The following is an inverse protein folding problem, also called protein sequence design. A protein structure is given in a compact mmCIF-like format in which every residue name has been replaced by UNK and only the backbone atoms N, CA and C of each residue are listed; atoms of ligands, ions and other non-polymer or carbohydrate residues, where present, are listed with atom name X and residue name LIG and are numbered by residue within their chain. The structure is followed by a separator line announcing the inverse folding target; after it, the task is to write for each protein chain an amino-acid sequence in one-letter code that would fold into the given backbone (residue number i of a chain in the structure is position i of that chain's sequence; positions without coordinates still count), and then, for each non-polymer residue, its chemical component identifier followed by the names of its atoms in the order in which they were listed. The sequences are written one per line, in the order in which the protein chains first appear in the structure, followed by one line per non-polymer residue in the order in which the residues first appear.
data_IF_266963473827
#
_entry.id   IF_266963473827
#
_cell.length_a   1.000
_cell.length_b   1.000
_cell.length_c   1.000
_cell.angle_alpha   90.00
_cell.angle_beta   90.00
_cell.angle_gamma   90.00
#
_symmetry.space_group_name_H-M   'P 1'
#
loop_
_entity.id
_entity.type
_entity.pdbx_description
1 polymer ?
#
# COMPACT_ATOMS: atom_id res chain seq x y z
N UNK A 1 -20.12 -2.16 -27.51
CA UNK A 1 -18.98 -1.95 -28.41
C UNK A 1 -18.86 -0.18 -28.22
N UNK A 2 -20.01 1.00 -28.15
CA UNK A 2 -19.39 1.93 -27.42
C UNK A 2 -18.87 2.47 -26.15
N UNK A 3 -19.06 1.25 -25.33
CA UNK A 3 -17.90 1.22 -24.32
C UNK A 3 -16.81 1.00 -24.06
N UNK A 4 -16.13 0.39 -25.15
CA UNK A 4 -14.46 0.53 -25.25
C UNK A 4 -14.18 1.39 -25.59
N UNK A 5 -14.65 1.71 -27.00
CA UNK A 5 -14.16 2.97 -27.34
C UNK A 5 -14.27 4.53 -27.03
N UNK A 6 -14.80 4.24 -25.80
CA UNK A 6 -14.74 5.75 -24.98
C UNK A 6 -13.88 5.50 -23.80
N UNK A 7 -13.25 4.39 -22.98
CA UNK A 7 -12.66 3.84 -22.44
C UNK A 7 -11.13 4.16 -22.84
N UNK A 8 -10.85 3.75 -24.77
CA UNK A 8 -9.76 3.65 -25.20
C UNK A 8 -9.59 4.88 -25.32
N UNK A 9 -10.39 5.91 -25.79
CA UNK A 9 -10.32 7.96 -26.09
C UNK A 9 -9.92 8.37 -25.00
N UNK A 10 -10.59 8.00 -23.86
CA UNK A 10 -10.48 8.54 -22.15
C UNK A 10 -8.49 8.05 -21.81
N UNK A 11 -8.46 7.26 -22.19
CA UNK A 11 -6.35 6.71 -21.67
C UNK A 11 -5.69 7.28 -23.03
N UNK A 12 -5.87 7.95 -24.56
CA UNK A 12 -5.17 8.25 -25.31
C UNK A 12 -4.61 9.95 -25.00
N UNK A 13 -3.49 10.11 -24.93
CA UNK A 13 -3.02 11.57 -24.66
C UNK A 13 -2.79 11.88 -22.43
N UNK A 14 -3.56 11.12 -22.07
CA UNK A 14 -3.44 11.58 -21.00
C UNK A 14 -1.72 11.35 -20.57
N UNK A 15 -1.30 12.19 -19.94
CA UNK A 15 0.13 12.22 -19.44
C UNK A 15 0.24 11.88 -17.83
N UNK A 16 -0.73 12.45 -17.23
CA UNK A 16 -0.52 12.11 -15.76
C UNK A 16 -2.28 12.11 -15.50
N UNK A 17 -2.86 11.42 -14.71
CA UNK A 17 -4.29 10.77 -13.96
C UNK A 17 -4.01 11.60 -12.71
N UNK A 18 -5.48 12.61 -12.21
CA UNK A 18 -5.36 12.76 -10.88
C UNK A 18 -6.04 11.94 -10.09
N UNK A 19 -5.87 11.69 -8.78
CA UNK A 19 -6.65 10.06 -8.05
C UNK A 19 -8.00 10.07 -8.58
N UNK A 20 -8.58 10.97 -8.77
CA UNK A 20 -9.92 11.10 -9.01
C UNK A 20 -10.25 10.31 -10.46
N UNK A 21 -9.33 10.78 -10.96
CA UNK A 21 -9.40 10.27 -12.70
C UNK A 21 -9.05 8.84 -13.23
N UNK A 22 -7.95 8.37 -12.27
CA UNK A 22 -7.65 7.06 -11.97
C UNK A 22 -8.60 6.05 -11.33
N UNK A 23 -9.38 6.50 -10.45
CA UNK A 23 -10.75 6.05 -9.81
C UNK A 23 -11.96 5.55 -10.91
N UNK A 24 -12.43 6.90 -11.55
CA UNK A 24 -13.60 6.29 -12.44
C UNK A 24 -12.55 5.67 -13.74
N UNK A 25 -12.04 5.99 -14.22
CA UNK A 25 -11.24 4.74 -15.19
C UNK A 25 -11.10 3.40 -14.75
N UNK A 26 -10.71 3.26 -13.43
CA UNK A 26 -10.69 1.93 -13.05
C UNK A 26 -12.00 1.49 -12.59
N UNK A 27 -13.16 2.17 -12.53
CA UNK A 27 -14.71 1.85 -11.84
C UNK A 27 -15.39 1.28 -13.27
N UNK A 28 -14.86 1.80 -14.06
CA UNK A 28 -15.50 1.93 -15.65
C UNK A 28 -14.69 0.51 -16.13
N UNK A 29 -13.70 0.38 -16.45
CA UNK A 29 -13.06 -1.10 -16.17
C UNK A 29 -13.55 -2.04 -15.64
N UNK A 30 -13.66 -1.93 -13.86
CA UNK A 30 -14.68 -2.67 -13.32
C UNK A 30 -15.63 -3.01 -13.62
N UNK A 31 -16.69 -2.53 -14.16
CA UNK A 31 -18.16 -2.05 -14.90
C UNK A 31 -18.15 -3.43 -16.39
N UNK A 32 -16.85 -3.17 -17.11
CA UNK A 32 -16.98 -3.47 -18.67
C UNK A 32 -16.50 -4.88 -18.05
N UNK A 33 -15.94 -5.81 -16.79
CA UNK A 33 -14.79 -6.70 -16.94
C UNK A 33 -16.44 -7.86 -16.39
N UNK A 34 -17.13 -7.24 -15.19
CA UNK A 34 -18.09 -7.19 -14.84
C UNK A 34 -19.34 -8.21 -15.88
N UNK A 35 -18.90 -7.02 -16.68
CA UNK A 35 -20.40 -7.24 -17.86
C UNK A 35 -19.84 -8.17 -18.74
N UNK A 36 -18.54 -8.50 -19.30
CA UNK A 36 -18.07 -9.67 -19.93
C UNK A 36 -18.27 -10.99 -19.10
N UNK A 37 -17.79 -11.22 -18.04
CA UNK A 37 -17.97 -12.69 -16.99
C UNK A 37 -19.67 -12.69 -17.02
N UNK A 38 -20.51 -11.63 -16.97
CA UNK A 38 -21.97 -12.07 -17.03
C UNK A 38 -22.43 -12.77 -18.22
N UNK A 39 -21.64 -11.93 -19.39
CA UNK A 39 -22.06 -12.61 -20.90
C UNK A 39 -21.38 -13.84 -20.80
N UNK A 40 -20.43 -14.04 -20.24
CA UNK A 40 -20.08 -15.66 -20.69
C UNK A 40 -20.75 -16.50 -19.82
N UNK A 41 -21.87 -16.07 -18.83
CA UNK A 41 -22.60 -17.35 -18.50
C UNK A 41 -23.79 -17.23 -19.02
N UNK A 42 -23.74 -16.51 -19.85
CA UNK A 42 -25.49 -16.89 -20.43
C UNK A 42 -24.75 -17.75 -22.12
N UNK A 43 -23.73 -17.44 -22.17
CA UNK A 43 -23.85 -18.40 -23.34
C UNK A 43 -22.62 -19.51 -23.00
N UNK A 44 -23.00 -20.86 -22.84
CA UNK A 44 -22.46 -22.01 -22.51
C UNK A 44 -20.99 -22.18 -23.42
N UNK A 45 -21.40 -21.52 -25.26
CA UNK A 45 -20.00 -22.62 -25.61
C UNK A 45 -18.75 -21.29 -25.72
N UNK A 46 -18.85 -20.30 -25.05
CA UNK A 46 -18.17 -19.34 -25.04
C UNK A 46 -17.34 -19.75 -23.49
N UNK A 47 -17.87 -20.17 -22.92
CA UNK A 47 -17.64 -20.74 -21.27
C UNK A 47 -16.26 -21.86 -21.81
N UNK A 48 -16.95 -22.43 -22.68
CA UNK A 48 -15.97 -23.49 -23.03
C UNK A 48 -14.98 -23.59 -24.17
N UNK A 49 -14.91 -22.31 -25.04
CA UNK A 49 -13.62 -21.48 -25.74
C UNK A 49 -12.06 -21.31 -24.65
N UNK A 50 -11.26 -22.43 -24.65
CA UNK A 50 -10.15 -21.96 -24.32
C UNK A 50 -9.54 -20.80 -24.53
N UNK A 51 -9.56 -20.18 -25.59
CA UNK A 51 -9.19 -18.62 -25.84
C UNK A 51 -9.56 -17.70 -25.34
N UNK A 52 -11.27 -17.95 -24.19
CA UNK A 52 -11.89 -17.26 -23.84
C UNK A 52 -11.57 -17.15 -22.37
N UNK A 53 -10.73 -18.51 -22.14
CA UNK A 53 -10.53 -18.92 -20.93
C UNK A 53 -9.21 -18.07 -20.14
N UNK A 54 -8.43 -18.06 -21.29
CA UNK A 54 -6.73 -17.55 -21.37
C UNK A 54 -7.10 -15.87 -20.80
N UNK A 55 -7.64 -15.58 -21.69
CA UNK A 55 -8.28 -13.83 -21.73
C UNK A 55 -9.20 -13.64 -20.27
N UNK A 56 -9.78 -14.39 -19.96
CA UNK A 56 -10.15 -14.15 -18.41
C UNK A 56 -9.14 -14.62 -17.45
N UNK A 57 -8.58 -15.41 -17.44
CA UNK A 57 -7.51 -15.08 -16.78
C UNK A 57 -6.17 -14.31 -16.61
N UNK A 58 -6.14 -13.57 -17.75
CA UNK A 58 -5.09 -12.47 -17.73
C UNK A 58 -5.68 -11.24 -17.26
N UNK A 59 -7.43 -11.22 -17.43
CA UNK A 59 -8.47 -10.17 -16.80
C UNK A 59 -8.16 -9.94 -15.37
N UNK A 60 -8.29 -11.37 -14.74
CA UNK A 60 -8.08 -11.57 -13.50
C UNK A 60 -6.96 -11.59 -12.55
N UNK A 61 -5.63 -11.78 -13.63
CA UNK A 61 -4.18 -11.09 -12.95
C UNK A 61 -4.09 -9.67 -12.85
N UNK A 62 -4.98 -8.88 -14.41
CA UNK A 62 -4.90 -7.27 -13.95
C UNK A 62 -5.46 -6.82 -12.87
N UNK A 63 -6.49 -7.33 -12.78
CA UNK A 63 -7.18 -6.86 -11.74
C UNK A 63 -6.86 -6.76 -10.32
N UNK A 64 -6.22 -8.57 -9.93
CA UNK A 64 -5.40 -7.66 -8.90
C UNK A 64 -3.89 -7.32 -9.05
N UNK A 65 -3.23 -6.98 -9.88
CA UNK A 65 -2.31 -5.93 -10.49
C UNK A 65 -2.51 -5.07 -9.96
N UNK A 66 -3.78 -4.40 -10.52
CA UNK A 66 -4.49 -2.93 -9.80
C UNK A 66 -4.62 -2.71 -9.02
N UNK A 67 -5.14 -4.11 -8.12
CA UNK A 67 -5.59 -3.66 -6.55
C UNK A 67 -4.57 -3.69 -5.54
N UNK A 68 -3.11 -4.33 -6.21
CA UNK A 68 -1.81 -4.28 -5.84
C UNK A 68 -1.17 -2.81 -5.41
N UNK A 69 -1.33 -2.11 -7.03
CA UNK A 69 -0.64 -1.22 -7.33
C UNK A 69 -1.57 0.07 -6.76
N UNK A 70 -2.94 0.14 -6.33
CA UNK A 70 -3.50 1.00 -5.76
C UNK A 70 -3.46 1.05 -4.54
N UNK A 71 -3.07 -0.26 -3.51
CA UNK A 71 -2.44 -0.49 -2.15
C UNK A 71 -1.32 0.18 -2.21
N UNK A 72 -0.33 0.13 -2.83
CA UNK A 72 0.92 0.29 -2.93
C UNK A 72 1.42 1.62 -2.80
N UNK A 73 0.33 2.60 -3.94
CA UNK A 73 0.33 3.86 -4.07
C UNK A 73 -0.13 4.36 -2.64
N UNK A 74 -1.15 3.60 -1.94
CA UNK A 74 -1.63 4.53 -0.73
C UNK A 74 -0.81 4.29 0.47
N UNK A 75 -0.29 3.10 0.64
CA UNK A 75 0.62 3.03 1.11
C UNK A 75 2.08 4.15 1.25
N UNK A 76 2.50 4.21 0.42
CA UNK A 76 3.41 5.41 -0.06
C UNK A 76 2.75 7.05 0.35
N UNK A 77 1.87 7.45 0.14
CA UNK A 77 1.24 8.48 0.57
C UNK A 77 0.88 8.38 1.86
N UNK A 78 0.33 7.78 2.45
CA UNK A 78 0.39 7.50 3.94
C UNK A 78 1.38 7.38 4.78
N UNK A 79 2.75 6.84 4.63
CA UNK A 79 3.96 6.87 4.93
C UNK A 79 4.33 8.45 4.56
N UNK A 80 4.25 9.15 3.31
CA UNK A 80 4.43 10.18 3.30
C UNK A 80 3.65 11.36 4.11
N UNK A 81 2.37 11.24 3.88
CA UNK A 81 1.80 12.17 5.37
C UNK A 81 2.24 12.22 6.59
N UNK A 82 2.27 10.64 7.07
CA UNK A 82 3.03 10.33 8.19
C UNK A 82 4.29 10.86 8.85
N UNK A 83 5.19 11.03 7.91
CA UNK A 83 6.51 11.44 7.82
C UNK A 83 6.54 13.26 8.11
N UNK A 84 6.11 13.49 7.19
CA UNK A 84 5.33 14.98 6.85
C UNK A 84 5.07 15.50 8.12
N UNK A 85 4.14 15.13 8.87
CA UNK A 85 3.45 15.54 10.17
C UNK A 85 3.96 14.99 11.30
N UNK A 86 5.23 14.71 11.22
CA UNK A 86 6.62 14.63 12.94
C UNK A 86 6.91 15.66 12.78
N UNK A 87 7.62 15.92 13.87
CA UNK A 87 8.22 16.97 14.34
C UNK A 87 10.11 15.95 14.52
N UNK A 88 10.64 16.48 13.81
CA UNK A 88 10.96 18.02 13.80
C UNK A 88 10.69 18.39 11.71
N UNK A 89 10.32 17.38 11.12
CA UNK A 89 10.04 17.58 9.48
C UNK A 89 8.84 18.30 9.17
N UNK A 90 7.83 18.34 9.99
CA UNK A 90 6.81 19.61 9.61
C UNK A 90 7.32 21.00 9.80
N UNK A 91 7.80 21.06 10.25
CA UNK A 91 8.77 22.35 9.98
C UNK A 91 9.20 23.02 8.92
N UNK A 92 10.42 21.79 8.45
CA UNK A 92 11.02 21.19 7.51
C UNK A 92 9.98 21.28 6.01
N UNK A 93 8.91 20.52 6.28
CA UNK A 93 7.90 20.68 4.93
C UNK A 93 7.35 21.46 4.65
N UNK A 94 6.72 22.50 6.03
CA UNK A 94 6.24 24.19 5.61
C UNK A 94 7.68 24.80 5.02
N UNK A 95 8.42 25.21 5.70
CA UNK A 95 9.44 25.95 4.85
C UNK A 95 9.74 25.78 3.28
N UNK A 96 9.99 24.33 3.31
CA UNK A 96 9.94 23.84 1.53
C UNK A 96 8.83 23.71 0.95
N UNK A 97 7.75 23.95 1.27
CA UNK A 97 6.01 24.34 0.75
C UNK A 97 5.58 22.85 0.10
N UNK A 98 6.38 21.92 0.88
CA UNK A 98 5.57 20.63 0.63
C UNK A 98 4.39 20.63 0.57
N UNK A 99 3.43 19.70 -0.66
CA UNK A 99 2.10 19.61 -1.00
C UNK A 99 1.58 18.39 -0.08
N UNK A 100 0.27 19.00 -0.09
CA UNK A 100 -0.38 17.09 0.81
C UNK A 100 -0.77 16.19 -1.12
N UNK A 101 -0.41 15.20 -1.00
CA UNK A 101 -0.78 14.30 -1.54
C UNK A 101 -1.99 13.55 -1.54
N UNK A 102 -3.09 13.49 -2.47
CA UNK A 102 -4.27 12.66 -2.35
C UNK A 102 -4.71 11.13 -2.45
N UNK A 103 -5.44 10.16 -1.60
CA UNK A 103 -4.83 9.00 -1.51
C UNK A 103 -6.41 8.40 -3.08
N UNK A 104 -6.05 7.34 -3.41
CA UNK A 104 -6.53 6.71 -4.53
C UNK A 104 -7.67 5.46 -3.45
N UNK A 105 -9.10 6.53 -3.27
CA UNK A 105 -10.02 6.03 -2.72
C UNK A 105 -10.73 5.31 -3.45
N UNK A 106 -11.08 4.42 -3.78
CA UNK A 106 -12.58 3.87 -3.69
C UNK A 106 -13.69 3.88 -3.40
N UNK A 107 -14.71 4.81 -4.27
CA UNK A 107 -16.20 4.69 -3.59
C UNK A 107 -16.41 3.34 -3.94
N UNK A 108 -16.30 1.93 -2.93
CA UNK A 108 -16.67 1.09 -2.81
C UNK A 108 -18.07 1.39 -2.00
N UNK A 109 -19.52 1.98 -3.22
CA UNK A 109 -20.57 1.47 -2.42
C UNK A 109 -20.67 -0.05 -2.37
N UNK A 110 -20.18 -0.65 -1.13
CA UNK A 110 -20.79 -1.49 -0.18
C UNK A 110 -21.52 -2.22 -0.96
N UNK A 111 -21.61 -2.74 -2.00
CA UNK A 111 -22.47 -3.77 -2.80
C UNK A 111 -22.03 -5.17 -1.44
N UNK A 112 -23.44 -5.07 -0.73
CA UNK A 112 -23.66 -6.47 -0.47
C UNK A 112 -23.36 -7.29 -1.40
N UNK A 113 -22.58 -8.16 -1.97
CA UNK A 113 -22.61 -9.36 -2.88
C UNK A 113 -23.79 -10.02 -2.22
N UNK A 114 -24.71 -9.99 -2.96
CA UNK A 114 -25.99 -10.91 -3.13
C UNK A 114 -25.22 -12.49 -3.12
N UNK A 115 -25.17 -13.46 -2.31
CA UNK A 115 -25.26 -14.91 -2.18
C UNK A 115 -25.90 -15.24 -2.84
N UNK A 116 -25.36 -15.92 -4.41
CA UNK A 116 -25.97 -16.47 -5.44
C UNK A 116 -25.89 -17.99 -4.81
N UNK A 117 -26.92 -18.78 -4.54
CA UNK A 117 -27.36 -20.32 -4.28
C UNK A 117 -27.22 -20.76 -6.17
N UNK A 118 -25.90 -21.45 -6.51
CA UNK A 118 -26.21 -22.32 -7.25
C UNK A 118 -26.66 -23.75 -6.63
N UNK A 119 -27.44 -24.10 -7.32
CA UNK A 119 -28.36 -25.32 -7.29
C UNK A 119 -27.58 -26.89 -7.64
N UNK A 120 -26.00 -26.79 -7.70
CA UNK A 120 -25.42 -27.82 -8.02
C UNK A 120 -24.45 -28.36 -6.60
N UNK A 121 -25.13 -29.27 -5.90
CA UNK A 121 -24.52 -29.83 -4.62
C UNK A 121 -23.29 -29.93 -4.63
N UNK A 122 -22.09 -29.66 -3.93
CA UNK A 122 -20.82 -29.89 -3.10
C UNK A 122 -19.70 -29.60 -4.72
N UNK A 123 -19.44 -28.50 -4.60
CA UNK A 123 -18.14 -27.85 -4.65
C UNK A 123 -17.58 -26.79 -3.55
N UNK A 124 -17.47 -27.52 -2.26
CA UNK A 124 -16.36 -26.50 -1.63
C UNK A 124 -15.35 -26.06 -2.19
N UNK A 125 -15.41 -24.45 -2.60
CA UNK A 125 -14.18 -23.88 -3.31
C UNK A 125 -13.78 -23.46 -1.80
N UNK A 126 -12.71 -23.51 -1.61
CA UNK A 126 -11.68 -23.35 -0.45
C UNK A 126 -11.89 -21.50 -0.06
N UNK A 127 -12.59 -21.55 0.66
CA UNK A 127 -12.66 -19.70 0.44
C UNK A 127 -10.87 -19.42 0.61
N UNK A 128 -10.80 -19.61 -0.53
CA UNK A 128 -9.04 -18.85 -0.53
C UNK A 128 -9.68 -16.99 -0.26
N UNK A 129 -9.48 -16.38 0.59
CA UNK A 129 -9.18 -15.49 1.04
C UNK A 129 -10.48 -14.56 1.17
N UNK A 130 -11.34 -14.53 1.63
CA UNK A 130 -11.91 -13.01 1.89
C UNK A 130 -11.23 -11.94 2.29
N UNK A 131 -11.14 -11.64 1.25
CA UNK A 131 -10.06 -10.41 1.49
C UNK A 131 -11.92 -8.99 1.65
N UNK A 132 -11.51 -9.13 2.79
CA UNK A 132 -12.60 -7.92 3.86
C UNK A 132 -12.35 -7.12 3.36
N UNK A 133 -13.48 -6.46 2.25
CA UNK A 133 -13.37 -5.12 2.30
C UNK A 133 -12.74 -4.10 3.84
N UNK A 134 -11.93 -4.20 3.51
CA UNK A 134 -11.31 -3.34 4.50
C UNK A 134 -11.73 -2.03 5.06
N UNK A 135 -13.30 -2.45 6.22
CA UNK A 135 -14.50 -1.27 6.56
C UNK A 135 -14.02 -0.87 7.48
N UNK A 136 -12.63 -0.51 7.98
CA UNK A 136 -12.57 0.63 8.98
C UNK A 136 -11.29 1.45 8.40
N UNK A 137 -12.09 3.11 8.70
CA UNK A 137 -10.99 3.50 8.45
C UNK A 137 -9.98 2.63 9.99
N UNK A 138 -8.35 3.10 9.32
CA UNK A 138 -7.46 2.95 10.21
C UNK A 138 -7.78 4.29 11.47
N UNK A 139 -8.30 4.06 11.93
CA UNK A 139 -8.54 4.15 13.78
C UNK A 139 -6.88 3.70 14.17
N UNK A 140 -6.32 3.93 14.31
CA UNK A 140 -4.78 3.92 14.95
C UNK A 140 -4.80 2.48 15.40
N UNK A 141 -4.08 1.62 14.73
CA UNK A 141 -3.65 0.88 15.32
C UNK A 141 -2.63 1.14 16.40
N UNK A 142 -2.75 2.02 17.28
CA UNK A 142 -1.80 1.86 18.74
C UNK A 142 -1.39 0.51 18.32
N UNK A 143 -0.14 -0.18 18.22
CA UNK A 143 0.26 -1.05 18.49
C UNK A 143 -0.27 -1.80 19.95
N UNK A 144 -1.34 -2.66 20.18
CA UNK A 144 -1.38 -3.29 21.24
C UNK A 144 -0.68 -4.47 21.09
N UNK A 145 0.67 -4.18 21.81
CA UNK A 145 1.46 -5.37 21.81
C UNK A 145 0.63 -5.92 23.16
N UNK A 146 0.69 -7.48 22.09
CA UNK A 146 0.51 -8.67 22.76
C UNK A 146 1.40 -9.08 24.34
N UNK A 147 0.58 -8.98 25.48
CA UNK A 147 1.31 -8.75 26.99
C UNK A 147 1.90 -9.57 27.16
N UNK A 148 3.25 -9.35 26.49
CA UNK A 148 4.49 -10.82 27.09
C UNK A 148 4.54 -11.01 28.54
N UNK A 149 4.38 -12.12 29.21
CA UNK A 149 4.52 -12.17 30.79
C UNK A 149 5.38 -11.42 31.30
N UNK A 150 5.47 -10.21 32.30
CA UNK A 150 6.62 -9.16 32.46
C UNK A 150 7.51 -10.11 33.11
N UNK A 151 8.77 -10.29 32.08
CA UNK A 151 9.67 -10.66 32.63
C UNK A 151 10.90 -9.65 33.46
N UNK A 152 11.45 -9.66 34.50
CA UNK A 152 11.72 -8.37 35.00
C UNK A 152 12.73 -7.52 33.96
N UNK A 153 11.99 -5.95 33.83
CA UNK A 153 12.71 -4.81 33.32
C UNK A 153 14.34 -5.31 33.13
N UNK A 154 14.51 -5.56 32.14
CA UNK A 154 16.36 -5.09 31.49
C UNK A 154 16.36 -3.51 32.04
N UNK A 155 17.20 -3.32 32.78
CA UNK A 155 17.32 -2.26 33.49
C UNK A 155 18.39 -1.67 32.82
N UNK A 156 18.72 -1.82 31.43
CA UNK A 156 19.75 -0.92 30.89
C UNK A 156 19.20 -0.38 29.62
N UNK A 157 19.45 1.07 29.74
CA UNK A 157 19.19 1.95 28.88
C UNK A 157 19.78 1.35 27.59
N UNK A 158 18.66 1.18 26.64
CA UNK A 158 19.42 1.16 25.09
C UNK A 158 20.42 2.03 24.90
N UNK A 159 21.55 1.29 24.74
CA UNK A 159 22.75 1.96 24.26
C UNK A 159 23.05 2.60 22.51
N UNK A 160 22.78 3.60 22.25
CA UNK A 160 23.30 3.93 20.98
C UNK A 160 24.48 3.79 20.26
N UNK A 161 24.86 2.78 19.78
CA UNK A 161 26.46 2.96 18.93
C UNK A 161 26.68 3.53 18.23
N UNK A 162 27.50 4.48 18.55
CA UNK A 162 28.27 5.57 17.64
C UNK A 162 29.40 5.17 16.68
N UNK A 163 30.04 5.24 15.74
CA UNK A 163 30.63 5.45 15.17
C UNK A 163 31.40 6.38 14.82
N UNK A 164 32.54 7.00 15.24
CA UNK A 164 33.72 8.20 14.82
C UNK A 164 34.34 8.22 13.40
N UNK A 165 34.83 8.90 12.85
CA UNK A 165 35.89 8.85 12.15
C UNK A 165 36.96 9.68 12.42
N UNK A 166 38.51 8.87 12.13
CA UNK A 166 39.96 9.80 12.38
C UNK A 166 40.61 8.85 11.49
N UNK A 167 41.51 10.11 11.17
CA UNK A 167 42.18 9.74 9.62
C UNK A 167 42.50 8.95 8.87
N UNK A 168 40.80 9.11 8.00
CA UNK A 168 40.49 8.12 7.15
C UNK A 168 39.72 6.81 7.40
N UNK A 169 39.60 6.50 9.02
CA UNK A 169 39.17 5.57 9.30
C UNK A 169 38.19 5.61 10.23
N UNK A 170 37.03 4.71 10.33
CA UNK A 170 36.28 4.51 10.63
C UNK A 170 36.49 3.98 12.13
N UNK A 171 36.46 4.33 13.44
CA UNK A 171 36.26 3.42 14.66
C UNK A 171 35.54 3.52 15.22
N UNK A 172 34.68 2.41 16.36
CA UNK A 172 33.40 2.20 16.54
C UNK A 172 33.48 0.17 17.01
N UNK A 173 32.12 0.00 17.56
CA UNK A 173 31.29 0.79 17.89
C UNK A 173 31.63 1.76 19.52
N UNK A 174 31.12 2.85 19.76
CA UNK A 174 31.02 3.37 20.84
C UNK A 174 29.80 3.56 21.54
N UNK A 175 29.88 3.76 22.85
CA UNK A 175 28.29 4.30 23.47
C UNK A 175 28.65 5.61 24.16
N UNK A 176 27.60 6.35 24.15
CA UNK A 176 27.53 7.54 24.38
C UNK A 176 28.86 8.45 25.49
N UNK A 177 28.79 7.67 26.67
CA UNK A 177 29.32 8.37 27.69
C UNK A 177 31.25 7.95 27.30
N UNK A 178 31.33 6.92 26.42
CA UNK A 178 32.87 6.84 25.85
C UNK A 178 33.06 7.90 24.43
N UNK A 179 32.30 8.42 23.89
CA UNK A 179 32.57 9.62 23.13
C UNK A 179 32.38 10.79 23.88
N UNK A 180 32.07 11.05 24.65
CA UNK A 180 31.86 12.47 25.41
C UNK A 180 33.30 12.43 26.47
N UNK A 181 33.92 10.97 26.77
CA UNK A 181 35.29 11.20 27.65
C UNK A 181 36.20 11.48 26.34
N UNK A 182 35.79 10.84 24.83
CA UNK A 182 37.23 10.87 23.89
C UNK A 182 37.04 12.43 23.55
N UNK A 183 35.63 12.63 23.44
CA UNK A 183 35.72 14.64 22.72
C UNK A 183 36.35 15.22 24.02
N UNK A 184 36.35 15.06 25.17
CA UNK A 184 36.81 15.91 26.04
C UNK A 184 38.54 15.77 26.32
N UNK A 185 38.96 14.80 26.12
CA UNK A 185 40.55 14.47 25.81
C UNK A 185 40.68 14.98 24.80
N UNK A 186 39.97 15.35 23.83
CA UNK A 186 40.46 15.82 22.32
C UNK A 186 41.21 14.97 21.62
N UNK A 187 40.75 14.07 21.64
CA UNK A 187 41.12 12.62 20.57
C UNK A 187 40.29 13.06 19.27
N UNK A 188 38.54 13.82 19.41
CA UNK A 188 38.22 14.12 18.34
C UNK A 188 37.95 15.32 18.30
N UNK A 189 37.76 15.62 17.29
CA UNK A 189 37.35 17.62 17.25
C UNK A 189 35.60 17.69 16.94
N UNK A 190 34.95 18.48 17.56
CA UNK A 190 33.47 18.78 17.12
C UNK A 190 33.62 19.59 15.38
N UNK A 191 33.37 19.10 14.54
CA UNK A 191 33.35 19.40 13.36
C UNK A 191 31.87 20.50 13.35
N UNK A 192 31.82 21.77 13.05
CA UNK A 192 31.11 23.01 13.68
C UNK A 192 30.05 23.05 12.52
#
# INVERSE_FOLDING_TARGET
LDSLAELRGAVVGVQSYTPAQADQAMRREFALSSRLIALREAYPDLKANRMMEDFMNRLTRMENEISMMRAGYNDGVERYLTVKRRIPEVILARALKFQDVDLLTFSSEVREVPSLQTDDGNLSIPKTSEAEPLKQPIVAAKSEIQAVPEAPLPTSPKSINLYLWKNDRMEGPFDLAKVRELVAAGVYQKNG
#
